data_IF_818279333230
#
_entry.id   IF_818279333230
#
_cell.length_a   1.000
_cell.length_b   1.000
_cell.length_c   1.000
_cell.angle_alpha   90.00
_cell.angle_beta   90.00
_cell.angle_gamma   90.00
#
_symmetry.space_group_name_H-M   'P 1'
#
loop_
_entity.id
_entity.type
_entity.pdbx_description
1 polymer ?
#
# COMPACT_ATOMS: atom_id res chain seq x y z
N UNK A 1 -5.82 24.20 39.35
CA UNK A 1 -4.65 23.13 40.02
C UNK A 1 -5.20 21.77 40.60
N UNK A 2 -4.76 21.08 39.83
CA UNK A 2 -4.80 19.22 40.78
C UNK A 2 -4.14 18.46 39.39
N UNK A 3 -3.40 17.71 39.72
CA UNK A 3 -3.07 16.30 38.90
C UNK A 3 -3.19 14.91 39.27
N UNK A 4 -3.50 14.12 38.73
CA UNK A 4 -3.75 12.49 38.84
C UNK A 4 -3.48 11.93 37.67
N UNK A 5 -2.48 11.27 37.56
CA UNK A 5 -1.61 10.37 38.22
C UNK A 5 -1.98 9.22 37.75
N UNK A 6 -0.73 7.91 37.39
CA UNK A 6 -0.89 6.76 36.86
C UNK A 6 -1.56 6.25 35.87
N UNK A 7 -1.21 5.52 34.35
CA UNK A 7 -0.04 4.21 34.47
C UNK A 7 -0.79 2.94 35.38
N UNK A 8 -1.36 1.95 34.16
CA UNK A 8 -1.48 0.84 34.60
C UNK A 8 -1.12 -0.17 32.73
N UNK A 9 0.02 -0.66 33.26
CA UNK A 9 0.90 -1.55 32.21
C UNK A 9 -0.05 -2.78 32.41
N UNK A 10 -0.74 -3.47 31.18
CA UNK A 10 -1.06 -5.32 31.33
C UNK A 10 -0.77 -5.39 30.16
N UNK A 11 0.49 -5.95 30.21
CA UNK A 11 1.05 -7.43 29.33
C UNK A 11 0.65 -8.53 29.62
N UNK A 12 0.02 -9.58 28.81
CA UNK A 12 -0.36 -10.88 29.30
C UNK A 12 -0.63 -11.35 28.45
N UNK A 13 1.14 -12.28 27.43
CA UNK A 13 0.55 -13.29 26.62
C UNK A 13 0.09 -14.34 27.40
N UNK A 14 -0.77 -15.40 27.22
CA UNK A 14 -0.85 -16.87 27.14
C UNK A 14 -1.08 -18.16 25.95
N UNK A 15 0.07 -18.49 26.15
CA UNK A 15 0.14 -19.48 24.98
C UNK A 15 -1.13 -20.83 25.52
N UNK A 16 -1.77 -20.66 24.29
CA UNK A 16 -2.47 -22.50 25.06
C UNK A 16 -1.63 -23.52 23.79
N UNK A 17 -1.08 -24.65 24.29
CA UNK A 17 -0.79 -25.61 23.75
C UNK A 17 -1.50 -26.73 24.34
N UNK A 18 -1.39 -28.31 23.38
CA UNK A 18 -1.77 -29.67 23.67
C UNK A 18 -3.22 -29.98 24.13
N UNK A 19 -3.73 -30.85 23.50
CA UNK A 19 -3.28 -32.16 23.46
C UNK A 19 -4.61 -33.23 23.29
N UNK A 20 -4.35 -34.40 22.69
CA UNK A 20 -3.77 -35.40 21.80
C UNK A 20 -4.71 -36.10 21.32
N UNK A 21 -4.52 -36.65 20.09
CA UNK A 21 -4.80 -37.69 18.99
C UNK A 21 -3.41 -37.64 17.88
N UNK A 22 -2.69 -39.17 18.35
CA UNK A 22 -2.77 -40.11 17.88
C UNK A 22 -3.22 -41.42 17.19
N UNK A 23 -2.52 -41.59 15.77
CA UNK A 23 -2.83 -42.77 15.86
C UNK A 23 -0.27 -42.52 14.71
N UNK A 24 -0.33 -44.26 14.93
CA UNK A 24 1.18 -44.60 14.54
C UNK A 24 1.62 -44.90 12.67
N UNK A 25 2.65 -44.59 13.13
CA UNK A 25 3.67 -45.42 11.92
C UNK A 25 3.02 -45.71 10.57
N UNK A 26 3.96 -45.07 9.52
CA UNK A 26 5.13 -45.74 8.62
C UNK A 26 5.63 -44.79 7.79
N UNK A 27 6.69 -45.22 7.75
CA UNK A 27 8.12 -44.70 6.77
C UNK A 27 7.79 -45.36 5.56
N UNK A 28 7.96 -44.65 4.68
CA UNK A 28 8.39 -45.05 2.89
C UNK A 28 9.07 -43.85 2.47
N UNK A 29 10.48 -44.12 2.46
CA UNK A 29 11.25 -42.75 1.25
C UNK A 29 10.40 -42.78 -0.03
N UNK A 30 10.01 -41.68 -0.56
CA UNK A 30 9.58 -40.83 -1.80
C UNK A 30 10.18 -39.62 -1.76
N UNK A 31 11.15 -38.99 -2.34
CA UNK A 31 11.26 -37.83 -3.00
C UNK A 31 10.53 -37.11 -4.05
N UNK A 32 9.84 -36.22 -4.46
CA UNK A 32 9.00 -35.50 -5.17
C UNK A 32 9.80 -34.28 -5.17
N UNK A 33 9.65 -33.50 -6.39
CA UNK A 33 10.67 -33.37 -7.21
C UNK A 33 11.31 -31.63 -6.48
N UNK A 34 12.12 -31.31 -6.95
CA UNK A 34 11.85 -29.45 -6.53
C UNK A 34 11.12 -28.82 -7.60
N UNK A 35 10.08 -28.23 -7.53
CA UNK A 35 8.64 -28.35 -8.20
C UNK A 35 8.80 -26.87 -8.24
N UNK A 36 9.70 -26.30 -9.51
CA UNK A 36 9.77 -24.43 -9.34
C UNK A 36 7.89 -23.85 -9.36
N UNK A 37 7.70 -23.50 -7.81
CA UNK A 37 6.48 -22.19 -8.15
C UNK A 37 7.49 -20.91 -7.91
N UNK A 38 7.64 -20.42 -9.05
CA UNK A 38 7.95 -19.23 -9.20
C UNK A 38 7.16 -18.46 -8.60
N UNK A 39 6.41 -17.75 -7.68
CA UNK A 39 5.08 -16.94 -7.66
C UNK A 39 5.64 -15.63 -7.68
N UNK A 40 6.08 -15.34 -8.63
CA UNK A 40 6.26 -13.55 -9.24
C UNK A 40 4.93 -13.34 -9.55
N UNK A 41 4.52 -12.32 -8.20
CA UNK A 41 3.28 -11.87 -8.72
C UNK A 41 2.75 -11.37 -10.26
N UNK A 42 2.07 -12.28 -10.86
CA UNK A 42 1.48 -12.43 -12.17
C UNK A 42 0.46 -11.07 -11.95
N UNK A 43 0.09 -10.05 -11.14
CA UNK A 43 -0.75 -8.81 -11.13
C UNK A 43 -0.58 -7.55 -10.93
N UNK A 44 0.49 -7.52 -10.66
CA UNK A 44 1.13 -5.75 -10.69
C UNK A 44 0.96 -5.14 -12.18
N UNK A 45 1.29 -5.46 -13.28
CA UNK A 45 1.81 -4.79 -14.59
C UNK A 45 0.09 -4.55 -15.54
N UNK A 46 -0.59 -5.47 -14.88
CA UNK A 46 -2.08 -5.33 -15.49
C UNK A 46 -2.91 -3.85 -15.01
N UNK A 47 -2.56 -4.01 -13.94
CA UNK A 47 -3.46 -2.68 -12.90
C UNK A 47 -2.60 -1.58 -13.21
N UNK A 48 -1.53 -1.32 -13.10
CA UNK A 48 -1.31 0.21 -13.42
C UNK A 48 -1.25 0.66 -14.62
N UNK A 49 -1.93 -0.15 -15.64
CA UNK A 49 -2.28 0.01 -16.86
C UNK A 49 -4.09 0.55 -17.21
N UNK A 50 -4.68 0.28 -15.59
CA UNK A 50 -5.98 0.76 -15.38
C UNK A 50 -6.33 1.99 -14.20
N UNK A 51 -4.49 2.78 -13.60
CA UNK A 51 -4.70 3.88 -13.57
C UNK A 51 -5.38 5.22 -14.52
N UNK A 52 -6.49 5.55 -14.48
CA UNK A 52 -6.85 6.60 -15.36
C UNK A 52 -7.27 7.60 -14.19
N UNK A 53 -6.54 8.87 -14.08
CA UNK A 53 -7.26 9.74 -13.52
C UNK A 53 -8.72 10.45 -13.47
N UNK A 54 -9.52 10.36 -12.41
CA UNK A 54 -10.86 11.41 -12.65
C UNK A 54 -10.56 12.70 -13.25
N UNK A 55 -11.76 13.21 -13.17
CA UNK A 55 -11.78 14.48 -13.72
C UNK A 55 -12.61 15.41 -12.85
N UNK A 56 -11.94 16.46 -12.23
CA UNK A 56 -12.57 17.22 -10.99
C UNK A 56 -12.99 18.70 -11.65
N UNK A 57 -13.91 19.16 -11.01
CA UNK A 57 -14.34 20.63 -11.86
C UNK A 57 -13.19 21.50 -11.25
N UNK A 58 -12.96 21.54 -9.67
CA UNK A 58 -11.83 22.31 -9.48
C UNK A 58 -10.24 22.00 -10.09
N UNK A 59 -9.88 23.00 -11.09
CA UNK A 59 -8.64 22.43 -11.40
C UNK A 59 -7.54 22.26 -11.25
N UNK A 60 -7.36 22.38 -10.09
CA UNK A 60 -6.16 22.19 -9.40
C UNK A 60 -6.45 20.89 -9.10
N UNK A 61 -7.09 20.40 -9.09
CA UNK A 61 -7.73 19.30 -8.42
C UNK A 61 -7.36 17.66 -9.48
N UNK A 62 -8.47 18.41 -10.51
CA UNK A 62 -7.92 17.93 -11.78
C UNK A 62 -6.72 17.53 -12.32
N UNK A 63 -5.90 18.79 -12.41
CA UNK A 63 -4.44 18.78 -13.23
C UNK A 63 -3.79 18.07 -12.00
N UNK A 64 -3.53 18.46 -10.71
CA UNK A 64 -3.70 17.43 -9.81
C UNK A 64 -2.88 15.84 -9.50
N UNK A 65 -4.90 15.63 -9.87
CA UNK A 65 -5.03 14.27 -9.88
C UNK A 65 -4.43 13.35 -11.43
N UNK A 66 -4.41 14.14 -12.90
CA UNK A 66 -3.06 13.90 -13.82
C UNK A 66 -1.90 13.59 -13.13
N UNK A 67 -1.08 14.60 -12.74
CA UNK A 67 0.04 14.46 -12.54
C UNK A 67 0.47 13.50 -11.47
N UNK A 68 -0.74 12.70 -10.12
CA UNK A 68 -0.26 12.43 -9.51
C UNK A 68 -0.53 10.75 -10.37
N UNK A 69 -1.07 10.57 -11.47
CA UNK A 69 -1.65 9.40 -12.04
C UNK A 69 -0.55 9.24 -13.03
N UNK A 70 0.22 9.82 -13.15
CA UNK A 70 1.57 9.97 -14.17
C UNK A 70 2.26 9.17 -12.99
N UNK A 71 2.58 10.10 -12.22
CA UNK A 71 3.97 9.63 -11.11
C UNK A 71 3.91 8.38 -10.33
N UNK A 72 2.60 8.02 -10.18
CA UNK A 72 2.30 6.47 -9.67
C UNK A 72 2.75 5.80 -10.77
N UNK A 73 2.30 5.62 -12.12
CA UNK A 73 2.74 4.94 -12.96
C UNK A 73 4.63 4.94 -12.98
N UNK A 74 4.94 6.01 -13.22
CA UNK A 74 6.59 5.93 -12.95
C UNK A 74 6.96 5.63 -12.45
N UNK A 75 6.40 5.13 -10.61
CA UNK A 75 6.96 5.09 -9.31
C UNK A 75 6.41 3.51 -9.46
N UNK A 76 5.29 2.92 -10.07
CA UNK A 76 5.29 1.45 -9.91
C UNK A 76 6.24 1.03 -11.04
N UNK A 77 6.48 1.48 -12.01
CA UNK A 77 7.18 0.80 -13.23
C UNK A 77 8.95 0.65 -12.49
N UNK A 78 9.50 1.95 -11.98
CA UNK A 78 11.03 1.46 -10.93
C UNK A 78 10.72 0.54 -9.91
N UNK A 79 9.75 0.59 -9.59
CA UNK A 79 9.52 -0.52 -8.23
C UNK A 79 9.33 -2.24 -9.12
N UNK A 80 8.82 -2.32 -9.70
CA UNK A 80 8.67 -3.55 -11.41
C UNK A 80 9.77 -4.07 -11.58
N UNK A 81 10.46 -3.06 -12.09
CA UNK A 81 12.07 -3.04 -12.49
C UNK A 81 13.39 -2.86 -11.37
N UNK A 82 13.03 -3.09 -10.15
CA UNK A 82 13.68 -2.82 -9.11
C UNK A 82 15.15 -2.12 -9.62
N UNK A 83 14.65 -0.98 -10.50
CA UNK A 83 15.53 0.73 -10.35
C UNK A 83 15.39 0.97 -9.48
N UNK A 84 16.48 0.76 -8.09
CA UNK A 84 16.71 1.59 -7.41
C UNK A 84 17.19 3.17 -7.33
N UNK A 85 17.56 3.40 -8.27
CA UNK A 85 18.12 4.91 -9.01
C UNK A 85 16.77 5.83 -9.02
N UNK A 86 15.81 5.52 -10.26
CA UNK A 86 14.63 5.68 -10.06
C UNK A 86 13.68 6.40 -8.85
N UNK A 87 13.72 4.96 -8.34
CA UNK A 87 13.22 4.67 -6.80
C UNK A 87 13.47 5.55 -5.80
N UNK A 88 14.87 5.86 -6.14
CA UNK A 88 15.47 7.44 -4.73
C UNK A 88 14.97 8.42 -5.46
N UNK A 89 14.64 8.78 -6.87
CA UNK A 89 14.15 10.20 -6.67
C UNK A 89 12.62 10.22 -7.25
N UNK A 90 11.67 9.52 -7.47
CA UNK A 90 10.69 9.74 -7.13
C UNK A 90 10.33 9.01 -5.71
N UNK A 91 10.76 8.18 -4.80
CA UNK A 91 10.52 8.39 -3.38
C UNK A 91 11.09 9.67 -2.96
N UNK A 92 11.31 10.54 -2.94
CA UNK A 92 11.91 12.04 -2.72
C UNK A 92 10.32 13.01 -3.10
N UNK A 93 9.77 12.72 -4.64
CA UNK A 93 9.04 13.55 -5.38
C UNK A 93 7.59 12.55 -4.39
N UNK A 94 7.55 11.47 -3.91
CA UNK A 94 6.37 10.93 -3.37
C UNK A 94 5.65 11.72 -1.97
N UNK A 95 6.83 12.19 -0.96
CA UNK A 95 6.61 12.94 -0.02
C UNK A 95 5.92 14.64 -0.79
N UNK A 96 6.82 14.92 -1.58
CA UNK A 96 5.62 16.27 -2.11
C UNK A 96 4.34 16.11 -3.01
N UNK A 97 3.85 14.85 -3.42
CA UNK A 97 2.87 14.77 -3.86
C UNK A 97 1.54 14.03 -2.64
N UNK A 98 1.89 13.77 -1.61
CA UNK A 98 1.43 13.48 -0.61
C UNK A 98 0.95 15.12 0.25
N UNK A 99 2.09 15.85 0.07
CA UNK A 99 1.55 17.12 1.07
C UNK A 99 0.93 18.24 0.02
N UNK A 100 1.52 18.15 -1.30
CA UNK A 100 0.31 18.91 -2.65
C UNK A 100 -1.07 18.49 -1.97
N UNK A 101 -1.49 16.90 -2.31
CA UNK A 101 -2.64 16.81 -2.09
C UNK A 101 -3.20 16.61 -0.29
N UNK A 102 -2.60 16.70 0.34
CA UNK A 102 -3.37 17.01 1.70
C UNK A 102 -3.45 18.83 1.43
N UNK A 103 -2.84 19.15 0.99
CA UNK A 103 -3.18 20.80 0.87
C UNK A 103 -3.89 21.18 0.14
N UNK A 104 -3.95 20.37 -1.05
CA UNK A 104 -5.25 20.68 -1.88
C UNK A 104 -6.73 20.13 -1.35
N UNK A 105 -6.90 18.85 -0.57
CA UNK A 105 -7.98 18.32 -0.10
C UNK A 105 -8.48 19.39 0.44
N UNK A 106 -7.75 20.46 1.73
CA UNK A 106 -8.27 21.46 2.16
C UNK A 106 -9.50 22.46 1.35
N UNK A 107 -8.90 22.57 -0.01
CA UNK A 107 -8.88 23.73 -0.82
C UNK A 107 -9.92 23.26 -2.09
N UNK A 108 -10.28 21.40 -2.07
CA UNK A 108 -11.13 21.16 -3.37
C UNK A 108 -12.45 21.84 -2.01
N UNK A 109 -13.36 21.79 -3.48
CA UNK A 109 -15.05 22.14 -3.17
C UNK A 109 -15.41 21.31 -2.41
N UNK A 110 -16.55 21.39 -1.15
CA UNK A 110 -17.12 20.19 -0.62
C UNK A 110 -17.74 18.94 -1.33
N UNK A 111 -18.46 19.49 -2.00
CA UNK A 111 -18.91 18.65 -3.72
C UNK A 111 -17.66 17.51 -4.14
N UNK A 112 -16.82 17.84 -4.02
CA UNK A 112 -15.88 16.96 -4.28
C UNK A 112 -14.72 16.59 -3.62
N UNK A 113 -15.06 16.67 -2.52
CA UNK A 113 -13.81 16.64 -1.64
C UNK A 113 -13.66 14.84 -1.22
N UNK A 114 -15.09 14.32 -1.07
CA UNK A 114 -15.02 12.89 -0.80
C UNK A 114 -14.15 12.10 -1.99
N UNK A 115 -14.64 12.40 -3.05
CA UNK A 115 -14.19 11.72 -4.31
C UNK A 115 -13.00 12.37 -4.28
N UNK A 116 -12.33 13.36 -3.92
CA UNK A 116 -10.69 13.86 -4.05
C UNK A 116 -10.15 12.85 -2.78
N UNK A 117 -10.38 12.61 -1.90
CA UNK A 117 -9.99 12.00 -0.95
C UNK A 117 -9.42 10.53 -1.35
N UNK A 118 -10.77 10.26 -2.11
CA UNK A 118 -11.21 8.34 -1.72
C UNK A 118 -10.14 8.41 -3.24
N UNK A 119 -9.75 9.44 -4.01
CA UNK A 119 -8.75 9.32 -4.86
C UNK A 119 -7.68 9.01 -4.16
N UNK A 120 -6.92 10.02 -3.72
CA UNK A 120 -5.31 10.22 -2.66
C UNK A 120 -5.31 8.23 -2.26
N UNK A 121 -6.12 8.19 -1.54
CA UNK A 121 -6.34 6.84 -0.74
C UNK A 121 -6.00 5.67 -1.57
N UNK A 122 -6.78 5.96 -2.35
CA UNK A 122 -6.71 4.93 -4.17
C UNK A 122 -5.23 4.69 -4.01
N UNK A 123 -4.53 5.84 -4.88
CA UNK A 123 -3.35 5.94 -5.03
C UNK A 123 -2.40 5.20 -4.15
N UNK A 124 -2.62 5.77 -3.00
CA UNK A 124 -1.72 5.33 -1.68
C UNK A 124 -1.31 3.60 -2.01
N UNK A 125 -2.42 2.92 -2.13
CA UNK A 125 -2.17 1.73 -2.51
C UNK A 125 -1.13 1.16 -3.79
N UNK A 126 -0.96 1.99 -4.67
CA UNK A 126 -0.12 1.33 -5.16
C UNK A 126 1.22 1.73 -5.28
N UNK A 127 1.60 2.44 -3.68
CA UNK A 127 2.70 3.12 -3.57
C UNK A 127 3.54 2.19 -2.36
N UNK A 128 2.51 1.32 -1.89
CA UNK A 128 2.79 0.45 -0.78
C UNK A 128 3.32 -1.48 -1.35
#
# INVERSE_FOLDING_TARGET
>A
MKKIILSAVLASAVLISCKKAADKEQEPMVDPPVESVNEAPENTAEDITVLVAPTFQYAEADQFAKEYVEFVKDYRVADDNNDSEAMRQLGTKLNEYQKRGVELAKRVPQEEAVAFQDFLNRLETYIK
#
